data_IF_598156846841
#
_entry.id   IF_598156846841
#
_cell.length_a   1.000
_cell.length_b   1.000
_cell.length_c   1.000
_cell.angle_alpha   90.00
_cell.angle_beta   90.00
_cell.angle_gamma   90.00
#
_symmetry.space_group_name_H-M   'P 1'
#
loop_
_entity.id
_entity.type
_entity.pdbx_description
1 polymer ?
#
# COMPACT_ATOMS: atom_id res chain seq x y z
N UNK A 1 -22.10 27.22 -7.15
CA UNK A 1 -21.62 28.07 -5.89
C UNK A 1 -20.93 29.43 -6.63
N UNK A 2 -20.01 29.25 -8.20
CA UNK A 2 -19.29 29.73 -8.82
C UNK A 2 -20.52 30.83 -9.44
N UNK A 3 -21.74 29.94 -9.96
CA UNK A 3 -22.82 31.53 -10.62
C UNK A 3 -23.13 32.19 -9.47
N UNK A 4 -23.59 31.71 -7.99
CA UNK A 4 -24.38 33.03 -7.14
C UNK A 4 -23.30 33.46 -6.43
N UNK A 5 -22.13 32.92 -6.15
CA UNK A 5 -20.85 34.45 -6.19
C UNK A 5 -21.21 35.11 -7.00
N UNK A 6 -20.77 35.00 -8.53
CA UNK A 6 -20.93 36.30 -9.42
C UNK A 6 -21.73 36.68 -9.63
N UNK A 7 -22.88 36.53 -9.46
CA UNK A 7 -24.00 36.88 -9.65
C UNK A 7 -24.10 38.33 -8.16
N UNK A 8 -23.53 37.95 -6.94
CA UNK A 8 -23.79 38.76 -5.74
C UNK A 8 -22.61 39.71 -5.90
N UNK A 9 -21.43 39.59 -6.33
CA UNK A 9 -20.20 40.15 -6.84
C UNK A 9 -20.37 41.22 -7.88
N UNK A 10 -21.35 40.90 -8.92
CA UNK A 10 -21.95 41.76 -10.10
C UNK A 10 -22.82 42.82 -9.39
N UNK A 11 -23.47 42.18 -8.40
CA UNK A 11 -24.46 43.93 -8.02
C UNK A 11 -23.71 44.44 -6.57
N UNK A 12 -22.75 44.18 -5.64
CA UNK A 12 -22.19 44.49 -4.83
C UNK A 12 -21.04 45.22 -4.70
N UNK A 13 -19.75 44.82 -6.08
CA UNK A 13 -18.87 45.99 -6.24
C UNK A 13 -19.11 46.89 -6.73
N UNK A 14 -19.90 47.21 -7.54
CA UNK A 14 -20.06 48.82 -8.39
C UNK A 14 -20.71 49.70 -7.33
N UNK A 15 -21.29 49.17 -6.04
CA UNK A 15 -22.52 50.11 -5.25
C UNK A 15 -21.11 50.13 -4.16
N UNK A 16 -19.79 49.68 -4.10
CA UNK A 16 -18.40 49.93 -3.08
C UNK A 16 -17.63 50.37 -4.01
N UNK A 17 -17.33 50.74 -4.87
CA UNK A 17 -16.28 51.49 -5.59
C UNK A 17 -16.78 52.40 -6.78
N UNK A 18 -17.76 52.32 -7.30
CA UNK A 18 -18.41 53.25 -7.66
C UNK A 18 -17.62 53.64 -9.56
N UNK A 19 -17.52 52.69 -9.80
CA UNK A 19 -17.08 52.63 -11.46
C UNK A 19 -17.42 51.32 -12.26
N UNK A 20 -17.89 51.81 -13.27
CA UNK A 20 -18.08 50.07 -13.82
C UNK A 20 -16.84 49.65 -14.81
N UNK A 21 -15.96 48.51 -14.10
CA UNK A 21 -14.91 48.39 -14.44
C UNK A 21 -14.66 46.82 -14.57
N UNK A 22 -14.11 46.16 -15.27
CA UNK A 22 -13.60 44.64 -14.63
C UNK A 22 -13.29 44.33 -13.11
N UNK A 23 -13.31 44.50 -13.05
CA UNK A 23 -13.33 44.34 -11.26
C UNK A 23 -13.11 43.13 -10.66
N UNK A 24 -14.36 42.21 -11.42
CA UNK A 24 -14.10 41.02 -11.19
C UNK A 24 -13.24 40.22 -10.90
N UNK A 25 -12.65 40.55 -12.35
CA UNK A 25 -11.56 39.30 -12.37
C UNK A 25 -10.41 39.31 -11.90
N UNK A 26 -10.18 40.83 -11.46
CA UNK A 26 -8.91 41.36 -10.63
C UNK A 26 -9.00 40.44 -9.09
N UNK A 27 -10.93 40.62 -8.69
CA UNK A 27 -11.27 40.08 -7.35
C UNK A 27 -10.87 38.46 -7.36
N UNK A 28 -11.82 38.06 -8.34
CA UNK A 28 -10.98 36.47 -8.60
C UNK A 28 -9.81 36.12 -8.58
N UNK A 29 -9.15 36.80 -9.55
CA UNK A 29 -7.64 36.49 -9.72
C UNK A 29 -7.20 36.63 -7.96
N UNK A 30 -7.36 37.76 -7.35
CA UNK A 30 -6.92 37.74 -5.81
C UNK A 30 -7.37 36.76 -4.88
N UNK A 31 -8.55 36.20 -5.02
CA UNK A 31 -9.58 35.16 -3.98
C UNK A 31 -8.45 34.01 -4.31
N UNK A 32 -8.77 33.54 -5.95
CA UNK A 32 -8.15 32.79 -6.74
C UNK A 32 -6.56 32.74 -5.87
N UNK A 33 -5.67 33.31 -5.84
CA UNK A 33 -4.40 33.70 -5.73
C UNK A 33 -4.14 33.54 -4.06
N UNK A 34 -4.93 33.98 -2.84
CA UNK A 34 -5.19 33.72 -1.71
C UNK A 34 -5.63 32.11 -1.49
N UNK A 35 -6.11 31.57 -2.16
CA UNK A 35 -7.26 30.20 -1.49
C UNK A 35 -5.55 29.45 -2.13
N UNK A 36 -5.02 29.94 -3.40
CA UNK A 36 -3.77 28.95 -3.56
C UNK A 36 -2.46 28.73 -2.44
N UNK A 37 -2.33 30.22 -2.38
CA UNK A 37 -1.04 30.38 -1.42
C UNK A 37 -1.69 29.86 -0.05
N UNK A 38 -2.83 30.05 0.44
CA UNK A 38 -2.99 29.91 2.10
C UNK A 38 -3.74 28.66 2.79
N UNK A 39 -4.56 27.59 1.60
CA UNK A 39 -5.21 26.87 1.35
C UNK A 39 -5.13 25.73 0.22
N UNK A 40 -3.16 25.33 0.03
CA UNK A 40 -2.98 24.49 -0.66
C UNK A 40 -3.64 23.11 -0.55
N UNK A 41 -4.21 22.61 0.12
CA UNK A 41 -4.85 21.47 0.66
C UNK A 41 -6.49 21.78 0.20
N UNK A 42 -7.48 23.13 -0.28
CA UNK A 42 -8.17 23.42 -0.42
C UNK A 42 -8.81 23.13 0.55
N UNK A 43 -10.62 24.28 0.34
CA UNK A 43 -11.37 24.56 1.79
C UNK A 43 -11.85 23.26 2.83
N UNK A 44 -11.78 22.33 2.48
CA UNK A 44 -11.89 21.25 2.88
C UNK A 44 -11.21 20.85 4.15
N UNK A 45 -9.92 21.30 4.08
CA UNK A 45 -8.60 20.73 5.03
C UNK A 45 -9.00 21.73 6.06
N UNK A 46 -9.58 23.41 5.96
CA UNK A 46 -9.89 24.04 6.67
C UNK A 46 -11.51 23.35 7.51
N UNK A 47 -12.09 23.31 7.17
CA UNK A 47 -13.15 22.62 7.61
C UNK A 47 -12.81 21.20 8.64
N UNK A 48 -12.26 20.30 7.97
CA UNK A 48 -11.78 19.58 8.55
C UNK A 48 -10.62 19.75 9.83
N UNK A 49 -10.23 20.58 10.06
CA UNK A 49 -9.67 21.00 11.25
C UNK A 49 -10.36 20.94 12.50
N UNK A 50 -11.43 21.97 12.06
CA UNK A 50 -12.87 22.17 13.51
C UNK A 50 -13.66 21.26 13.23
N UNK A 51 -13.66 20.05 12.51
CA UNK A 51 -14.87 18.99 12.75
C UNK A 51 -14.00 18.43 14.04
N UNK A 52 -14.85 17.50 14.86
CA UNK A 52 -14.19 16.92 15.59
C UNK A 52 -14.60 15.44 15.39
N UNK A 53 -12.83 14.94 15.36
CA UNK A 53 -12.55 13.89 14.85
C UNK A 53 -13.25 12.57 16.15
N UNK A 54 -14.07 12.27 15.45
CA UNK A 54 -14.68 10.85 17.14
C UNK A 54 -13.66 10.00 17.30
N UNK A 55 -13.17 9.77 18.15
CA UNK A 55 -12.12 8.91 18.62
C UNK A 55 -12.47 7.74 18.26
N UNK A 56 -11.45 7.41 17.16
CA UNK A 56 -11.96 5.74 16.52
C UNK A 56 -12.14 4.96 17.77
N UNK A 57 -12.77 3.74 17.88
CA UNK A 57 -12.86 3.03 18.86
C UNK A 57 -11.47 2.09 18.99
N UNK A 58 -10.98 2.13 19.93
CA UNK A 58 -9.97 1.55 20.18
C UNK A 58 -9.93 -0.13 20.72
N UNK A 59 -10.99 0.01 20.49
CA UNK A 59 -11.15 -1.52 20.71
C UNK A 59 -11.47 -2.56 19.57
N UNK A 60 -10.79 -3.30 19.30
CA UNK A 60 -10.91 -4.44 18.37
C UNK A 60 -10.07 -5.88 19.21
N UNK A 61 -9.65 -5.66 20.23
CA UNK A 61 -9.76 -6.68 20.97
C UNK A 61 -10.62 -8.02 21.00
N UNK A 62 -11.91 -7.69 20.85
CA UNK A 62 -12.96 -8.39 20.84
C UNK A 62 -13.75 -9.24 19.85
N UNK A 63 -12.68 -8.22 18.59
CA UNK A 63 -13.17 -8.30 16.96
C UNK A 63 -12.76 -9.91 16.93
N UNK A 64 -13.41 -10.77 15.69
CA UNK A 64 -12.84 -12.20 15.65
C UNK A 64 -12.24 -12.29 14.91
N UNK A 65 -10.70 -13.29 14.77
CA UNK A 65 -10.01 -13.12 13.43
C UNK A 65 -10.44 -13.47 12.46
N UNK A 66 -9.50 -12.95 12.02
CA UNK A 66 -9.64 -12.92 9.94
C UNK A 66 -9.41 -14.76 9.58
N UNK A 67 -9.85 -14.88 8.93
CA UNK A 67 -10.02 -16.34 8.49
C UNK A 67 -8.29 -16.87 7.72
N UNK A 68 -7.79 -18.45 8.33
CA UNK A 68 -6.58 -17.71 7.83
C UNK A 68 -6.72 -18.65 6.50
N UNK A 69 -5.47 -18.32 5.40
CA UNK A 69 -5.21 -19.28 4.31
C UNK A 69 -4.54 -20.75 4.76
N UNK A 70 -5.15 -21.79 3.83
CA UNK A 70 -4.90 -23.07 4.14
C UNK A 70 -3.38 -22.70 3.64
N UNK A 71 -2.16 -23.78 4.38
CA UNK A 71 -1.12 -23.36 3.96
C UNK A 71 -0.50 -24.79 3.82
N UNK A 72 0.36 -24.56 2.54
CA UNK A 72 1.12 -25.87 1.98
C UNK A 72 1.77 -26.78 2.73
N UNK A 73 1.81 -28.06 2.64
CA UNK A 73 2.67 -28.82 3.54
C UNK A 73 4.07 -28.56 3.43
N UNK A 74 4.73 -28.93 4.63
CA UNK A 74 6.20 -28.81 4.64
C UNK A 74 6.71 -29.56 2.94
N UNK A 75 7.78 -29.49 2.72
CA UNK A 75 7.91 -29.94 1.27
C UNK A 75 6.85 -30.04 0.00
N UNK A 76 6.01 -29.58 -0.34
CA UNK A 76 4.96 -29.46 -1.11
C UNK A 76 5.59 -27.81 -1.64
N UNK A 77 5.50 -28.09 -3.33
CA UNK A 77 6.20 -27.15 -4.24
C UNK A 77 4.87 -26.09 -4.07
N UNK A 78 5.66 -24.83 -3.93
CA UNK A 78 5.09 -23.50 -3.89
C UNK A 78 5.07 -22.69 -4.62
N UNK A 79 6.15 -22.81 -5.18
CA UNK A 79 6.20 -22.03 -6.53
C UNK A 79 7.51 -22.97 -8.40
N UNK A 80 7.23 -22.48 -9.34
CA UNK A 80 8.03 -23.20 -10.54
C UNK A 80 8.11 -22.39 -11.39
N UNK A 81 8.92 -21.66 -11.38
CA UNK A 81 9.53 -20.90 -12.40
C UNK A 81 9.84 -21.91 -13.42
N UNK A 82 9.37 -21.77 -14.86
CA UNK A 82 10.02 -22.12 -15.97
C UNK A 82 10.77 -21.54 -17.13
N UNK A 83 12.16 -21.40 -17.37
CA UNK A 83 12.67 -20.54 -18.45
C UNK A 83 12.18 -19.43 -18.95
N UNK A 84 11.58 -18.78 -17.69
CA UNK A 84 11.62 -17.38 -17.84
C UNK A 84 12.39 -16.04 -18.31
N UNK A 85 11.96 -15.61 -19.44
CA UNK A 85 12.38 -14.31 -20.26
C UNK A 85 12.08 -13.19 -20.27
N UNK A 86 12.75 -12.37 -20.24
CA UNK A 86 12.41 -11.10 -20.25
C UNK A 86 13.27 -10.01 -20.86
N UNK A 87 12.68 -9.33 -22.28
CA UNK A 87 13.42 -8.62 -23.21
C UNK A 87 12.61 -7.04 -23.00
N UNK A 88 13.38 -6.05 -23.47
CA UNK A 88 13.23 -4.69 -23.54
C UNK A 88 13.56 -4.18 -24.62
N UNK A 89 12.85 -4.30 -26.05
CA UNK A 89 13.73 -3.67 -27.09
C UNK A 89 14.97 -4.95 -27.58
N UNK A 90 16.12 -4.38 -27.30
CA UNK A 90 17.15 -5.59 -27.56
C UNK A 90 18.19 -5.33 -26.60
N UNK A 91 17.61 -5.11 -25.27
CA UNK A 91 18.32 -6.00 -23.53
C UNK A 91 17.34 -7.01 -23.30
N UNK A 92 18.15 -7.78 -23.32
CA UNK A 92 17.38 -8.94 -22.46
C UNK A 92 18.19 -8.90 -20.54
N UNK A 93 17.11 -8.86 -20.09
CA UNK A 93 16.89 -8.16 -18.78
C UNK A 93 17.14 -9.78 -17.64
N UNK A 94 16.51 -10.56 -18.10
CA UNK A 94 16.23 -11.45 -17.97
C UNK A 94 16.45 -12.56 -18.99
N UNK A 95 17.29 -13.80 -18.67
CA UNK A 95 17.34 -15.03 -20.00
C UNK A 95 17.08 -16.03 -19.12
N UNK A 96 16.34 -16.88 -19.63
CA UNK A 96 15.98 -18.86 -19.30
C UNK A 96 16.23 -19.12 -17.33
N UNK A 97 15.82 -18.34 -16.68
CA UNK A 97 15.80 -18.31 -15.46
C UNK A 97 14.89 -19.68 -14.63
N UNK A 98 15.26 -20.63 -14.14
CA UNK A 98 14.17 -21.65 -13.86
C UNK A 98 14.65 -22.00 -12.46
N UNK A 99 13.59 -22.19 -11.68
CA UNK A 99 14.19 -22.25 -10.33
C UNK A 99 12.91 -22.74 -8.97
N UNK A 100 12.65 -24.11 -8.44
CA UNK A 100 11.61 -24.10 -7.37
C UNK A 100 11.70 -23.93 -6.21
N UNK A 101 11.05 -23.65 -5.15
CA UNK A 101 10.61 -23.35 -3.99
C UNK A 101 9.42 -23.90 -3.69
N UNK A 102 9.85 -25.00 -2.47
CA UNK A 102 8.96 -25.50 -1.40
C UNK A 102 8.39 -24.94 0.05
N UNK A 103 7.21 -25.62 0.29
CA UNK A 103 6.95 -24.93 1.47
C UNK A 103 7.94 -25.38 2.58
N UNK A 104 8.66 -24.14 3.59
CA UNK A 104 9.02 -24.64 4.54
C UNK A 104 10.46 -23.69 3.82
N UNK A 105 10.92 -23.30 2.51
CA UNK A 105 12.52 -23.01 2.40
C UNK A 105 12.54 -21.69 2.56
N UNK A 106 13.97 -21.31 2.80
CA UNK A 106 14.07 -19.79 2.35
C UNK A 106 15.09 -19.87 1.04
N UNK A 107 14.62 -19.34 0.38
CA UNK A 107 15.90 -19.45 -0.90
C UNK A 107 16.14 -18.00 -1.09
N UNK A 108 17.32 -17.68 -1.44
CA UNK A 108 18.22 -16.41 -1.95
C UNK A 108 18.39 -16.30 -3.34
N UNK A 109 17.56 -15.17 -3.88
CA UNK A 109 17.87 -14.62 -4.84
C UNK A 109 19.25 -13.56 -5.09
N UNK A 110 20.69 -14.41 -5.34
CA UNK A 110 21.60 -12.92 -5.32
C UNK A 110 22.29 -12.99 -6.68
N UNK A 111 22.91 -12.12 -6.66
CA UNK A 111 24.00 -11.45 -7.81
C UNK A 111 23.84 -10.29 -7.59
N UNK A 112 24.57 -9.67 -8.65
CA UNK A 112 25.48 -8.12 -8.65
C UNK A 112 23.85 -7.09 -9.25
N UNK A 113 24.45 -6.17 -9.00
CA UNK A 113 23.34 -4.64 -9.18
C UNK A 113 23.44 -4.60 -10.99
N UNK A 114 21.93 -5.11 -11.08
CA UNK A 114 21.82 -5.03 -13.17
C UNK A 114 21.20 -6.40 -13.45
N UNK A 115 21.70 -7.46 -12.60
CA UNK A 115 21.78 -8.90 -12.55
C UNK A 115 20.16 -9.38 -13.03
N UNK A 116 19.30 -8.27 -13.47
CA UNK A 116 18.08 -8.92 -13.31
C UNK A 116 17.18 -9.50 -11.79
N UNK A 117 17.72 -8.79 -10.78
CA UNK A 117 17.08 -10.02 -9.47
C UNK A 117 15.24 -9.46 -9.06
N UNK A 118 15.32 -7.54 -9.17
CA UNK A 118 14.15 -7.01 -9.38
C UNK A 118 13.34 -7.10 -10.61
N UNK A 119 13.68 -7.24 -11.74
CA UNK A 119 13.20 -7.88 -12.86
C UNK A 119 12.30 -8.96 -12.78
N UNK A 120 13.39 -10.17 -12.02
CA UNK A 120 12.57 -11.63 -12.34
C UNK A 120 11.84 -11.69 -11.00
N UNK A 121 11.70 -10.99 -9.80
CA UNK A 121 10.43 -10.56 -8.80
C UNK A 121 9.38 -10.04 -9.61
N UNK A 122 9.51 -8.98 -10.33
CA UNK A 122 8.83 -8.33 -11.01
C UNK A 122 7.77 -9.05 -11.95
N UNK A 123 8.55 -10.10 -12.76
CA UNK A 123 7.94 -11.22 -13.40
C UNK A 123 6.90 -12.60 -12.66
N UNK A 124 7.37 -12.51 -11.40
CA UNK A 124 6.81 -13.59 -10.52
C UNK A 124 5.85 -13.04 -10.24
N UNK A 125 5.83 -11.66 -9.79
CA UNK A 125 4.81 -11.13 -9.01
C UNK A 125 3.47 -10.65 -10.13
N UNK A 126 3.54 -10.72 -11.38
CA UNK A 126 2.76 -10.19 -12.25
C UNK A 126 2.69 -8.71 -12.18
N UNK A 127 3.90 -8.27 -12.01
CA UNK A 127 4.06 -6.11 -12.39
C UNK A 127 4.28 -6.38 -13.84
N UNK A 128 5.18 -7.10 -14.19
CA UNK A 128 5.49 -6.92 -15.64
C UNK A 128 5.42 -8.28 -16.28
N UNK A 129 5.17 -7.89 -17.25
CA UNK A 129 4.70 -9.31 -18.48
C UNK A 129 6.19 -9.93 -18.67
N UNK A 130 6.28 -11.31 -19.01
CA UNK A 130 7.60 -12.04 -19.59
C UNK A 130 7.07 -12.24 -21.17
N UNK A 131 8.32 -12.29 -21.58
CA UNK A 131 8.76 -12.64 -23.14
C UNK A 131 8.30 -13.78 -22.79
N UNK A 132 9.01 -14.64 -22.60
CA UNK A 132 8.35 -16.28 -22.60
C UNK A 132 8.69 -16.81 -21.05
N UNK A 133 8.54 -17.87 -20.62
CA UNK A 133 8.28 -19.00 -19.78
C UNK A 133 7.14 -19.10 -18.94
N UNK A 134 6.68 -19.79 -17.99
CA UNK A 134 5.80 -20.14 -17.30
C UNK A 134 6.21 -19.82 -15.75
N UNK A 135 5.34 -19.10 -14.92
CA UNK A 135 5.27 -19.42 -14.03
C UNK A 135 4.38 -20.10 -12.91
N UNK A 136 4.36 -21.48 -12.18
CA UNK A 136 3.20 -22.41 -11.45
C UNK A 136 3.29 -21.47 -10.13
N UNK A 137 2.13 -21.44 -9.67
CA UNK A 137 2.02 -20.83 -8.17
C UNK A 137 0.80 -22.15 -7.33
N UNK A 138 1.32 -22.93 -6.50
CA UNK A 138 0.66 -24.04 -5.89
C UNK A 138 -0.08 -24.88 -7.11
N UNK A 139 0.09 -25.10 -7.67
CA UNK A 139 0.07 -25.76 -9.61
C UNK A 139 -0.78 -25.23 -10.02
N UNK A 140 -0.91 -23.68 -9.97
CA UNK A 140 -1.81 -22.86 -11.00
C UNK A 140 -0.92 -21.87 -11.43
N UNK A 141 -1.06 -22.16 -12.76
CA UNK A 141 -0.64 -20.48 -13.71
C UNK A 141 -1.26 -19.84 -13.48
N UNK A 142 0.10 -19.20 -13.45
CA UNK A 142 -0.18 -17.66 -12.75
C UNK A 142 0.32 -16.72 -13.72
N UNK A 143 1.20 -17.09 -14.95
CA UNK A 143 1.52 -16.54 -15.99
C UNK A 143 0.75 -14.92 -16.38
N UNK A 144 -0.42 -14.93 -16.41
CA UNK A 144 -1.22 -13.99 -17.32
C UNK A 144 -1.69 -13.48 -16.52
N UNK A 145 -1.67 -13.87 -15.23
CA UNK A 145 -2.52 -12.65 -13.78
C UNK A 145 -1.94 -11.35 -13.13
N UNK A 146 -2.71 -10.88 -13.25
CA UNK A 146 -1.98 -9.06 -12.91
C UNK A 146 -2.03 -9.61 -11.39
N UNK A 147 -0.79 -8.72 -10.65
CA UNK A 147 -0.11 -8.76 -10.04
C UNK A 147 -1.23 -8.90 -8.04
N UNK A 148 -2.43 -7.97 -8.58
CA UNK A 148 -3.34 -8.41 -7.76
C UNK A 148 -4.23 -9.45 -7.53
N UNK A 149 -4.37 -10.36 -8.11
CA UNK A 149 -5.14 -12.02 -8.31
C UNK A 149 -4.00 -12.71 -8.17
N UNK A 150 -2.43 -11.99 -8.11
CA UNK A 150 -1.67 -13.13 -7.59
C UNK A 150 -1.46 -12.99 -6.07
N UNK A 151 -1.96 -11.74 -5.72
CA UNK A 151 -1.74 -11.68 -4.15
C UNK A 151 -3.20 -12.31 -3.22
N UNK A 152 -3.92 -12.35 -3.91
CA UNK A 152 -5.17 -12.90 -3.54
C UNK A 152 -5.02 -14.27 -3.53
N UNK A 153 -4.32 -15.26 -4.14
CA UNK A 153 -4.19 -16.52 -4.18
C UNK A 153 -3.14 -16.49 -2.87
N UNK A 154 -2.21 -15.35 -2.26
CA UNK A 154 -1.61 -15.47 -1.04
C UNK A 154 -0.20 -15.60 -1.53
N UNK A 155 0.41 -15.02 -2.57
CA UNK A 155 1.33 -14.55 -2.82
C UNK A 155 1.33 -12.86 -2.44
N UNK A 156 2.61 -12.95 -1.40
CA UNK A 156 2.97 -11.23 -1.02
C UNK A 156 4.41 -11.12 -0.93
N UNK A 157 4.36 -9.85 -1.34
CA UNK A 157 5.60 -8.86 -1.91
C UNK A 157 6.13 -7.87 -1.00
N UNK A 158 7.29 -7.34 -0.64
CA UNK A 158 7.50 -5.98 -0.29
C UNK A 158 8.57 -5.71 -1.64
N UNK A 159 8.85 -3.91 -1.21
CA UNK A 159 9.38 -3.25 -2.58
C UNK A 159 10.06 -2.76 -1.93
N UNK A 160 11.38 -2.37 -2.97
CA UNK A 160 12.59 -1.92 -2.70
C UNK A 160 12.49 -0.40 -2.20
N UNK A 161 11.64 0.32 -2.40
CA UNK A 161 11.22 1.29 -1.68
C UNK A 161 9.75 1.69 -1.05
N UNK A 162 9.86 1.75 0.19
CA UNK A 162 8.41 1.81 1.03
C UNK A 162 7.49 2.43 0.30
N UNK A 163 6.15 1.95 0.38
CA UNK A 163 4.90 2.39 -0.14
C UNK A 163 4.12 2.59 1.23
N UNK A 164 4.45 4.12 1.69
CA UNK A 164 3.58 4.01 3.09
C UNK A 164 2.54 5.12 2.55
N UNK A 165 1.27 5.32 3.35
CA UNK A 165 0.39 6.77 3.47
C UNK A 165 1.26 7.14 4.48
N UNK A 166 1.77 8.72 4.58
CA UNK A 166 2.47 8.93 5.39
C UNK A 166 1.51 9.96 6.45
N UNK A 167 0.53 9.86 6.23
CA UNK A 167 -1.05 10.59 6.97
C UNK A 167 -1.97 9.56 7.90
N UNK A 168 -1.78 8.80 7.83
CA UNK A 168 -2.06 7.24 8.03
C UNK A 168 -0.94 6.90 9.83
N UNK A 169 -1.23 6.27 10.17
CA UNK A 169 -0.78 5.39 11.30
C UNK A 169 -0.58 4.31 10.77
N UNK A 170 0.46 4.17 11.51
CA UNK A 170 1.26 2.28 11.08
C UNK A 170 0.66 1.07 11.29
N UNK A 171 -0.44 1.28 12.43
CA UNK A 171 -1.48 0.03 12.23
C UNK A 171 -2.23 -0.05 10.94
N UNK A 172 -3.41 1.57 10.77
CA UNK A 172 -3.99 1.57 9.25
C UNK A 172 -2.84 1.29 8.17
N UNK A 173 -1.83 1.67 7.84
CA UNK A 173 -0.87 1.13 6.87
C UNK A 173 -0.73 -0.23 6.91
N UNK A 174 -0.48 -1.11 7.89
CA UNK A 174 -0.17 -2.38 8.09
C UNK A 174 -1.44 -3.08 8.00
N UNK A 175 -2.76 -2.61 8.66
CA UNK A 175 -4.18 -3.04 7.66
C UNK A 175 -4.37 -2.90 6.44
N UNK A 176 -3.95 -2.11 5.73
CA UNK A 176 -4.17 -2.41 4.77
C UNK A 176 -3.56 -3.78 3.52
N UNK A 177 -2.70 -4.22 4.22
CA UNK A 177 -2.46 -5.62 4.03
C UNK A 177 -3.36 -6.77 3.75
N UNK A 178 -4.10 -6.50 5.07
CA UNK A 178 -4.89 -7.59 5.09
C UNK A 178 -6.44 -6.95 3.68
N UNK A 179 -6.33 -6.06 3.45
CA UNK A 179 -7.79 -6.10 2.16
C UNK A 179 -8.16 -6.72 1.42
N UNK A 180 -7.20 -7.83 1.13
CA UNK A 180 -7.42 -8.85 0.04
C UNK A 180 -7.99 -9.65 1.00
N UNK A 181 -8.22 -10.48 1.81
CA UNK A 181 -8.73 -11.10 2.86
C UNK A 181 -10.55 -10.90 3.33
N UNK A 182 -10.34 -9.54 3.13
CA UNK A 182 -11.69 -8.77 3.33
C UNK A 182 -12.64 -9.12 2.52
N UNK A 183 -13.89 -9.33 2.88
CA UNK A 183 -15.35 -9.55 1.45
C UNK A 183 -15.98 -8.43 1.20
N UNK A 184 -15.76 -7.19 1.63
CA UNK A 184 -16.48 -5.72 1.68
C UNK A 184 -16.14 -5.01 0.45
N UNK A 185 -17.08 -5.02 -0.43
CA UNK A 185 -17.08 -3.93 -1.65
C UNK A 185 -17.10 -2.60 -1.51
N UNK A 186 -16.84 -1.65 -2.34
CA UNK A 186 -16.89 -0.22 -2.39
C UNK A 186 -18.20 0.49 -1.99
N UNK A 187 -19.35 -0.33 -2.13
CA UNK A 187 -20.71 0.15 -1.47
C UNK A 187 -20.36 0.18 -0.21
N UNK A 188 -20.18 -1.35 0.69
CA UNK A 188 -20.59 -1.33 1.79
C UNK A 188 -19.32 -0.71 2.97
N UNK A 189 -18.17 0.09 1.91
CA UNK A 189 -17.62 0.80 2.67
C UNK A 189 -17.56 2.26 2.84
N UNK A 190 -18.68 2.68 1.67
CA UNK A 190 -18.99 3.95 1.20
C UNK A 190 -20.39 3.96 2.71
N UNK A 191 -21.01 3.42 2.89
CA UNK A 191 -22.33 3.07 3.73
C UNK A 191 -21.76 2.78 5.22
N UNK A 192 -21.05 2.49 5.35
CA UNK A 192 -19.86 2.38 6.87
C UNK A 192 -20.71 1.44 7.40
N UNK A 193 -21.14 0.10 6.75
CA UNK A 193 -21.68 -1.10 7.22
C UNK A 193 -20.80 -2.12 7.55
N UNK A 194 -19.36 -2.22 7.08
CA UNK A 194 -18.53 -2.94 7.14
C UNK A 194 -17.30 -3.14 8.57
N UNK A 195 -18.06 -2.29 9.50
CA UNK A 195 -17.46 -1.84 10.57
C UNK A 195 -16.47 -3.04 11.38
N UNK A 196 -17.30 -4.39 11.49
CA UNK A 196 -16.83 -5.52 12.08
C UNK A 196 -15.87 -6.05 11.39
N UNK A 197 -15.61 -6.19 9.70
CA UNK A 197 -14.78 -6.04 9.12
C UNK A 197 -13.19 -5.69 9.61
N UNK A 198 -13.90 -4.21 9.28
CA UNK A 198 -12.31 -3.51 9.64
C UNK A 198 -11.93 -3.72 11.08
N UNK A 199 -12.53 -4.17 12.04
CA UNK A 199 -12.18 -4.32 12.97
C UNK A 199 -11.42 -5.39 13.39
N UNK A 200 -11.25 -6.40 12.74
CA UNK A 200 -10.84 -7.86 12.36
C UNK A 200 -9.65 -7.67 11.52
N UNK A 201 -9.47 -6.66 10.61
CA UNK A 201 -8.36 -5.95 9.73
C UNK A 201 -7.27 -5.62 10.49
N UNK A 202 -8.24 -4.48 11.81
CA UNK A 202 -7.20 -3.55 12.46
C UNK A 202 -6.62 -4.58 13.81
N UNK A 203 -7.37 -5.95 14.19
CA UNK A 203 -6.58 -6.82 14.87
C UNK A 203 -5.46 -7.59 14.56
N UNK A 204 -5.90 -7.72 13.26
CA UNK A 204 -4.68 -8.89 12.48
C UNK A 204 -3.23 -7.94 12.17
N UNK A 205 -3.50 -6.49 11.62
CA UNK A 205 -2.61 -5.56 11.87
C UNK A 205 -1.48 -5.50 13.26
N UNK A 206 -2.85 -5.39 13.95
CA UNK A 206 -1.85 -5.35 15.41
C UNK A 206 -1.42 -6.49 15.47
N UNK A 207 -1.83 -7.77 15.47
CA UNK A 207 -1.08 -8.80 15.40
C UNK A 207 0.07 -9.26 14.72
N UNK A 208 0.45 -8.67 13.35
CA UNK A 208 1.62 -9.04 13.07
C UNK A 208 2.81 -8.00 13.21
N UNK A 209 1.92 -6.44 14.22
CA UNK A 209 2.83 -5.53 14.73
C UNK A 209 3.94 -5.82 15.77
N UNK A 210 2.66 -6.39 16.51
CA UNK A 210 3.44 -7.26 17.77
C UNK A 210 4.57 -7.98 17.58
N UNK A 211 3.69 -9.21 16.69
CA UNK A 211 5.41 -9.94 16.54
C UNK A 211 6.07 -10.31 15.74
N UNK A 212 6.79 -8.92 15.10
CA UNK A 212 7.60 -8.24 14.45
C UNK A 212 8.78 -7.31 15.52
N UNK A 213 8.00 -6.55 16.67
CA UNK A 213 8.32 -5.96 17.61
C UNK A 213 8.10 -4.62 17.68
N UNK A 214 6.92 -4.03 16.73
CA UNK A 214 6.49 -2.77 16.61
C UNK A 214 5.22 -2.42 17.31
N UNK A 215 5.52 -3.10 18.13
CA UNK A 215 3.82 -2.65 19.17
C UNK A 215 3.98 -1.49 19.68
N UNK A 216 4.84 -0.83 19.89
CA UNK A 216 4.92 0.33 20.59
C UNK A 216 4.73 1.51 19.50
N UNK A 217 4.58 1.08 18.14
CA UNK A 217 4.68 2.58 17.12
C UNK A 217 2.94 2.14 16.40
N UNK A 218 2.16 1.46 17.19
CA UNK A 218 0.75 1.17 16.43
C UNK A 218 0.41 2.43 16.14
N UNK A 219 0.30 3.39 16.87
CA UNK A 219 -0.49 5.06 16.91
C UNK A 219 0.21 6.19 16.59
N UNK A 220 1.56 5.79 16.22
CA UNK A 220 2.64 6.76 15.14
C UNK A 220 2.06 6.97 13.79
N UNK A 221 2.24 8.27 13.68
CA UNK A 221 2.11 8.23 12.13
C UNK A 221 2.99 7.72 11.19
N UNK A 222 2.71 7.07 10.03
CA UNK A 222 4.34 6.24 9.36
C UNK A 222 5.28 7.05 8.79
N UNK A 223 4.63 8.51 8.49
CA UNK A 223 5.49 9.43 8.03
C UNK A 223 6.94 9.88 8.82
N UNK A 224 6.06 9.99 10.22
CA UNK A 224 7.52 9.92 11.61
C UNK A 224 8.26 8.78 12.07
N UNK A 225 8.33 7.75 11.35
CA UNK A 225 8.94 6.59 11.60
C UNK A 225 10.84 6.72 10.64
N UNK A 226 11.58 6.35 11.53
CA UNK A 226 12.78 6.02 10.96
C UNK A 226 12.80 4.95 9.78
N UNK A 227 13.76 4.82 8.59
CA UNK A 227 13.62 3.99 7.59
C UNK A 227 13.57 2.67 8.23
N UNK A 228 14.32 2.20 9.03
CA UNK A 228 14.60 0.89 9.74
C UNK A 228 13.00 0.45 10.07
N UNK A 229 12.20 1.02 11.11
CA UNK A 229 11.13 0.93 11.44
C UNK A 229 9.68 1.27 10.29
N UNK A 230 9.91 1.61 9.24
CA UNK A 230 9.29 1.89 8.23
C UNK A 230 9.23 0.61 7.20
N UNK A 231 10.86 0.19 7.22
CA UNK A 231 10.77 -1.68 6.24
C UNK A 231 10.05 -2.49 7.17
N UNK A 232 10.38 -2.75 8.52
CA UNK A 232 9.55 -3.65 9.42
C UNK A 232 7.60 -3.82 9.10
N UNK A 233 7.72 -2.07 9.42
CA UNK A 233 5.80 -1.66 8.79
C UNK A 233 5.46 -2.66 7.74
N UNK A 234 6.50 -2.15 6.37
CA UNK A 234 6.26 -2.95 4.92
C UNK A 234 6.24 -4.56 5.05
N UNK A 235 7.44 -4.63 5.77
CA UNK A 235 7.14 -6.75 5.89
C UNK A 235 5.67 -7.04 7.14
N UNK A 236 5.37 -6.36 8.38
CA UNK A 236 4.45 -6.75 8.94
C UNK A 236 3.14 -6.54 7.94
N UNK A 237 2.93 -5.26 6.49
CA UNK A 237 1.73 -5.64 5.68
C UNK A 237 1.92 -6.37 5.00
N UNK A 238 2.73 -7.00 4.43
CA UNK A 238 3.05 -8.21 3.74
C UNK A 238 2.44 -9.14 4.09
N UNK A 239 2.80 -9.48 5.89
CA UNK A 239 2.19 -10.50 6.58
C UNK A 239 0.89 -10.42 7.05
N UNK A 240 0.49 -9.30 6.77
CA UNK A 240 -1.48 -9.35 6.91
C UNK A 240 -2.49 -9.78 6.00
N UNK A 241 -1.25 -9.81 4.61
CA UNK A 241 -2.16 -11.13 3.37
C UNK A 241 -1.93 -12.32 4.03
N UNK A 242 -1.79 -12.89 4.78
CA UNK A 242 -1.71 -14.13 5.48
C UNK A 242 -1.03 -15.12 4.35
N UNK A 243 0.28 -14.48 3.72
CA UNK A 243 0.78 -15.22 2.77
C UNK A 243 1.55 -16.85 2.51
N UNK A 244 1.27 -17.49 1.75
CA UNK A 244 1.74 -18.92 1.28
C UNK A 244 3.03 -18.90 1.02
N UNK A 245 3.84 -17.69 0.27
CA UNK A 245 4.34 -16.89 0.02
C UNK A 245 5.16 -15.71 -0.21
N UNK A 246 6.15 -15.46 0.51
CA UNK A 246 6.50 -14.06 0.96
C UNK A 246 7.82 -13.72 -0.28
N UNK A 247 7.99 -12.43 -0.64
CA UNK A 247 9.04 -12.03 -1.36
C UNK A 247 9.39 -11.10 -0.44
N UNK A 248 11.00 -11.10 0.04
CA UNK A 248 11.44 -10.06 0.45
C UNK A 248 12.11 -9.42 -0.50
N UNK A 249 12.56 -7.88 -0.90
CA UNK A 249 13.40 -7.18 -1.97
C UNK A 249 14.04 -6.61 -1.12
N UNK A 250 15.47 -6.92 -0.90
CA UNK A 250 16.39 -6.58 -0.10
C UNK A 250 15.84 -5.89 1.89
N UNK A 251 15.21 -6.75 1.83
CA UNK A 251 15.02 -6.84 3.43
C UNK A 251 16.00 -5.95 4.58
N UNK A 252 17.01 -6.19 4.48
CA UNK A 252 18.12 -5.66 5.64
C UNK A 252 19.02 -4.49 5.12
N UNK A 253 18.25 -3.85 4.19
CA UNK A 253 18.74 -2.45 3.61
C UNK A 253 18.42 -1.51 4.24
N UNK A 254 19.38 -0.48 4.98
CA UNK A 254 19.42 0.38 5.87
C UNK A 254 18.65 0.24 7.37
N UNK A 255 18.53 -1.38 7.91
CA UNK A 255 18.17 -1.86 8.75
C UNK A 255 19.65 -1.74 9.73
N UNK A 256 19.49 -1.65 11.10
CA UNK A 256 20.56 -1.40 12.15
C UNK A 256 20.40 -2.93 12.72
N UNK A 257 21.73 -3.11 13.11
CA UNK A 257 21.81 -4.62 13.93
C UNK A 257 21.01 -5.29 14.41
N UNK A 258 20.31 -4.16 15.35
CA UNK A 258 19.34 -4.65 16.28
C UNK A 258 18.02 -5.32 15.76
N UNK A 259 17.47 -4.93 14.57
CA UNK A 259 16.52 -4.41 13.68
C UNK A 259 16.82 -5.75 12.67
N UNK A 260 17.68 -5.70 12.62
CA UNK A 260 17.97 -7.51 11.55
C UNK A 260 17.66 -8.66 12.80
N UNK A 261 18.34 -8.28 13.67
CA UNK A 261 17.93 -9.58 14.46
C UNK A 261 16.80 -9.88 14.48
N UNK A 262 15.65 -8.90 15.12
CA UNK A 262 14.15 -8.94 14.64
C UNK A 262 13.69 -9.44 13.93
N UNK A 263 14.74 -9.12 12.00
CA UNK A 263 13.78 -9.48 11.07
C UNK A 263 14.58 -11.25 11.17
N UNK A 264 15.56 -11.80 11.46
CA UNK A 264 15.66 -13.40 11.56
C UNK A 264 14.86 -14.20 12.48
#
# INVERSE_FOLDING_TARGET
LTKLLEDKLQVLLPQLIGTSGSYEIIVFGIVLVLMLKFLPDGLWSMVERYLPHPPRPRNWDAAAPLAERSKPQAGELVLDVQNIRKEFGGLVAVNDISFQIQAGQIVGLIGSNGAGKSTTFNLITGVLSKTSGQVLFRGSDISALPSRDISRQGMARTFQHVKMIPDMTVLENVALGAYTRGSSGVVSSMLRTNKAEEQRLMKEAQRQLERIGMGAYLHEQAGNLAMGPQRLMEIARALCCDPALLLLDEPAAGLRHKEKQALA
#
